data_IF_741345487045
#
_entry.id   IF_741345487045
#
_cell.length_a   1.000
_cell.length_b   1.000
_cell.length_c   1.000
_cell.angle_alpha   90.00
_cell.angle_beta   90.00
_cell.angle_gamma   90.00
#
_symmetry.space_group_name_H-M   'P 1'
#
loop_
_entity.id
_entity.type
_entity.pdbx_description
1 polymer ?
#
# COMPACT_ATOMS: atom_id res chain seq x y z
N UNK A 1 10.54 -23.33 -16.45
CA UNK A 1 10.40 -23.10 -14.92
C UNK A 1 10.16 -22.07 -14.64
N UNK A 2 9.54 -21.36 -13.96
CA UNK A 2 9.79 -20.65 -13.14
C UNK A 2 11.06 -20.45 -11.91
N UNK A 3 12.09 -19.90 -12.43
CA UNK A 3 13.24 -20.19 -11.90
C UNK A 3 13.78 -19.29 -11.06
N UNK A 4 12.88 -18.87 -10.02
CA UNK A 4 12.65 -17.78 -9.23
C UNK A 4 13.37 -18.47 -7.65
N UNK A 5 13.56 -19.75 -8.03
CA UNK A 5 13.79 -20.32 -6.24
C UNK A 5 15.13 -19.85 -5.68
N UNK A 6 15.40 -19.67 -4.76
CA UNK A 6 16.63 -19.19 -4.07
C UNK A 6 17.05 -17.77 -4.75
N UNK A 7 16.57 -16.54 -5.06
CA UNK A 7 16.64 -15.57 -5.22
C UNK A 7 16.57 -14.98 -4.10
N UNK A 8 17.45 -13.38 -3.79
CA UNK A 8 17.49 -12.59 -2.98
C UNK A 8 17.20 -11.64 -3.06
N UNK A 9 16.18 -10.95 -2.06
CA UNK A 9 15.87 -9.52 -2.09
C UNK A 9 15.90 -8.74 -1.34
N UNK A 10 16.62 -7.13 -1.21
CA UNK A 10 16.90 -6.65 -0.09
C UNK A 10 15.29 -6.09 0.79
N UNK A 11 14.13 -6.01 -0.19
CA UNK A 11 13.13 -5.40 0.49
C UNK A 11 11.99 -6.28 0.27
N UNK A 12 10.82 -6.47 1.20
CA UNK A 12 9.81 -7.23 0.39
C UNK A 12 9.02 -6.52 -0.38
N UNK A 13 8.85 -5.04 -0.89
CA UNK A 13 8.52 -4.48 -2.00
C UNK A 13 9.04 -5.39 -3.42
N UNK A 14 10.76 -4.68 -3.42
CA UNK A 14 11.18 -5.27 -4.21
C UNK A 14 10.65 -6.94 -4.76
N UNK A 15 10.61 -7.59 -3.92
CA UNK A 15 10.29 -9.45 -3.73
C UNK A 15 8.70 -9.11 -4.86
N UNK A 16 8.02 -8.64 -4.18
CA UNK A 16 6.88 -8.56 -4.20
C UNK A 16 6.69 -7.85 -6.18
N UNK A 17 7.27 -6.70 -5.97
CA UNK A 17 7.69 -6.13 -7.28
C UNK A 17 7.80 -7.07 -8.49
N UNK A 18 8.63 -7.69 -8.35
CA UNK A 18 9.91 -8.84 -9.62
C UNK A 18 8.72 -10.07 -9.78
N UNK A 19 7.84 -10.56 -8.54
CA UNK A 19 7.13 -11.34 -8.85
C UNK A 19 6.09 -11.10 -9.49
N UNK A 20 5.55 -10.36 -9.47
CA UNK A 20 4.48 -9.63 -10.13
C UNK A 20 5.07 -9.36 -11.74
N UNK A 21 6.24 -8.62 -11.72
CA UNK A 21 6.63 -8.29 -13.29
C UNK A 21 6.80 -9.76 -13.98
N UNK A 22 7.27 -11.03 -13.19
CA UNK A 22 7.33 -12.21 -13.45
C UNK A 22 6.44 -13.01 -13.97
N UNK A 23 5.21 -12.77 -12.96
CA UNK A 23 3.69 -13.18 -13.47
C UNK A 23 3.24 -12.65 -14.52
N UNK A 24 3.33 -11.19 -14.87
CA UNK A 24 2.50 -10.33 -16.17
C UNK A 24 3.28 -11.31 -17.02
N UNK A 25 4.59 -11.48 -17.30
CA UNK A 25 5.33 -11.83 -18.62
C UNK A 25 5.06 -13.08 -18.87
N UNK A 26 4.29 -13.94 -17.91
CA UNK A 26 3.42 -15.29 -18.06
C UNK A 26 2.11 -15.49 -18.28
N UNK A 27 1.45 -14.18 -18.33
CA UNK A 27 0.14 -13.81 -18.61
C UNK A 27 -1.19 -14.54 -17.15
N UNK A 28 -0.19 -13.96 -16.38
CA UNK A 28 -1.53 -13.91 -15.09
C UNK A 28 -0.72 -12.95 -13.94
N UNK A 29 -1.53 -12.80 -13.10
CA UNK A 29 -1.72 -11.77 -11.86
C UNK A 29 -1.62 -12.67 -10.51
N UNK A 30 -0.85 -12.06 -9.72
CA UNK A 30 -0.72 -12.76 -8.42
C UNK A 30 -1.03 -11.55 -7.50
N UNK A 31 -1.75 -12.13 -6.15
CA UNK A 31 -1.99 -11.61 -4.90
C UNK A 31 -1.27 -12.10 -3.55
N UNK A 32 -1.49 -11.41 -2.44
CA UNK A 32 -1.05 -11.55 -1.37
C UNK A 32 -1.81 -12.41 -0.70
N UNK A 33 -1.55 -13.85 -0.36
CA UNK A 33 -2.52 -14.96 0.21
C UNK A 33 -2.22 -14.32 1.92
N UNK A 34 -1.30 -14.60 2.25
CA UNK A 34 -0.99 -13.92 3.48
C UNK A 34 0.71 -13.28 3.92
N UNK A 35 0.78 -12.38 4.64
CA UNK A 35 2.19 -11.83 5.06
C UNK A 35 2.07 -11.96 6.35
N UNK A 36 3.28 -11.74 6.85
CA UNK A 36 3.77 -11.49 8.48
C UNK A 36 5.35 -10.65 8.19
N UNK A 37 5.55 -10.28 9.37
CA UNK A 37 7.04 -9.89 9.45
C UNK A 37 8.19 -11.29 8.95
N UNK A 38 8.04 -12.30 8.75
CA UNK A 38 8.85 -13.32 8.28
C UNK A 38 8.78 -14.25 7.29
N UNK A 39 7.52 -14.04 6.69
CA UNK A 39 6.93 -14.95 5.73
C UNK A 39 6.18 -14.22 4.65
N UNK A 40 5.88 -14.81 3.34
CA UNK A 40 5.18 -14.51 2.93
C UNK A 40 4.56 -14.72 1.58
N UNK A 41 3.00 -15.43 1.63
CA UNK A 41 2.92 -16.01 0.68
C UNK A 41 2.11 -15.29 -0.99
N UNK A 42 2.30 -15.45 -2.00
CA UNK A 42 1.96 -14.95 -2.89
C UNK A 42 1.22 -15.79 -3.88
N UNK A 43 -0.38 -15.89 -4.30
CA UNK A 43 -0.91 -16.73 -4.73
C UNK A 43 -1.07 -16.05 -5.94
N UNK A 44 -1.93 -17.36 -6.89
CA UNK A 44 -2.69 -16.40 -8.07
C UNK A 44 -4.09 -15.67 -7.86
N UNK A 45 -4.29 -14.56 -8.75
CA UNK A 45 -5.78 -14.00 -8.44
C UNK A 45 -7.01 -14.34 -8.20
N UNK A 46 -6.63 -16.05 -9.15
CA UNK A 46 -7.80 -17.06 -9.09
C UNK A 46 -7.94 -17.61 -7.75
N UNK A 47 -6.63 -17.88 -6.96
CA UNK A 47 -6.39 -18.77 -6.08
C UNK A 47 -7.26 -18.62 -5.20
N UNK A 48 -7.52 -19.82 -3.80
CA UNK A 48 -8.47 -20.28 -2.48
C UNK A 48 -10.01 -19.33 -2.83
N UNK A 49 -10.58 -19.86 -1.77
CA UNK A 49 -11.61 -19.37 -1.84
C UNK A 49 -11.99 -18.69 -0.94
N UNK A 50 -13.34 -18.28 -1.34
CA UNK A 50 -14.13 -17.17 0.20
C UNK A 50 -14.34 -18.16 1.27
N UNK A 51 -14.18 -17.27 2.43
CA UNK A 51 -14.97 -18.14 3.37
C UNK A 51 -16.49 -17.97 3.83
N UNK A 52 -16.93 -19.05 3.76
CA UNK A 52 -18.53 -19.16 4.65
C UNK A 52 -18.99 -19.23 5.77
N UNK A 53 -18.81 -17.76 6.43
CA UNK A 53 -18.75 -17.72 7.99
C UNK A 53 -19.92 -17.86 8.32
N UNK A 54 -21.29 -17.86 7.48
CA UNK A 54 -22.54 -17.84 7.74
C UNK A 54 -23.26 -18.95 7.04
N UNK A 55 -22.66 -20.19 6.69
CA UNK A 55 -22.80 -21.37 6.15
C UNK A 55 -23.93 -21.42 5.38
N UNK A 56 -24.21 -20.27 4.91
CA UNK A 56 -25.06 -20.13 3.85
C UNK A 56 -24.66 -20.51 2.08
N UNK A 57 -25.64 -21.67 1.96
CA UNK A 57 -25.48 -22.38 0.49
C UNK A 57 -25.77 -21.33 -0.57
N UNK A 58 -25.16 -21.76 -1.83
CA UNK A 58 -26.10 -20.67 -2.79
C UNK A 58 -27.68 -20.88 -3.44
N UNK A 59 -28.32 -21.81 -3.09
CA UNK A 59 -29.38 -21.67 -3.38
C UNK A 59 -30.31 -20.92 -2.45
N UNK A 60 -29.56 -20.37 -1.39
CA UNK A 60 -30.31 -19.66 -0.15
C UNK A 60 -29.83 -18.31 -0.25
N UNK A 61 -28.84 -17.79 -1.29
CA UNK A 61 -28.87 -16.30 -1.36
C UNK A 61 -29.29 -15.72 -2.67
N UNK A 62 -30.36 -15.14 -2.04
CA UNK A 62 -31.11 -13.65 -2.59
C UNK A 62 -30.05 -12.78 -3.98
N UNK A 63 -28.85 -13.60 -3.77
CA UNK A 63 -27.77 -12.56 -5.07
C UNK A 63 -26.47 -13.65 -5.09
N UNK A 64 -26.33 -13.85 -6.30
CA UNK A 64 -25.40 -14.16 -6.93
C UNK A 64 -24.11 -13.51 -6.87
N UNK A 65 -23.24 -13.72 -6.09
CA UNK A 65 -21.55 -12.82 -6.55
C UNK A 65 -21.21 -13.48 -7.21
N UNK A 66 -20.88 -12.95 -8.51
CA UNK A 66 -19.66 -13.22 -9.51
C UNK A 66 -18.10 -12.80 -8.56
N UNK A 67 -17.55 -13.86 -8.73
CA UNK A 67 -16.39 -14.23 -7.87
C UNK A 67 -15.51 -14.93 -8.84
N UNK A 68 -14.03 -14.12 -8.93
CA UNK A 68 -13.17 -14.63 -9.61
C UNK A 68 -12.52 -16.01 -8.73
N UNK A 69 -12.58 -15.77 -7.97
CA UNK A 69 -11.39 -17.30 -6.90
C UNK A 69 -12.51 -18.69 -7.34
N UNK A 70 -11.15 -19.58 -7.98
CA UNK A 70 -11.56 -20.84 -8.46
C UNK A 70 -10.85 -21.84 -7.55
N UNK A 71 -9.92 -21.30 -6.87
CA UNK A 71 -9.19 -22.32 -6.03
C UNK A 71 -7.51 -22.70 -6.70
N UNK A 72 -7.33 -21.71 -7.26
CA UNK A 72 -6.14 -21.97 -8.00
C UNK A 72 -5.05 -22.30 -7.39
N UNK A 73 -4.01 -23.22 -7.63
CA UNK A 73 -3.36 -23.99 -6.47
C UNK A 73 -1.92 -23.09 -6.84
N UNK A 74 -1.61 -22.34 -7.87
CA UNK A 74 -0.21 -21.57 -8.02
C UNK A 74 -0.34 -20.74 -6.89
N UNK A 75 1.05 -20.98 -6.21
CA UNK A 75 1.42 -20.65 -4.81
C UNK A 75 3.24 -20.58 -4.79
N UNK A 76 3.48 -19.12 -4.33
CA UNK A 76 5.01 -18.45 -4.07
C UNK A 76 5.07 -18.48 -2.61
N UNK A 77 5.44 -19.20 -1.70
CA UNK A 77 6.73 -18.91 -0.57
C UNK A 77 7.86 -18.20 -0.34
N UNK A 78 8.07 -17.39 -0.04
CA UNK A 78 9.35 -16.51 0.41
C UNK A 78 8.86 -16.67 1.91
N UNK A 79 10.27 -16.40 2.42
CA UNK A 79 10.88 -15.97 4.25
C UNK A 79 12.11 -15.13 3.88
N UNK A 80 12.18 -14.58 5.12
CA UNK A 80 12.86 -13.33 5.42
C UNK A 80 13.98 -14.53 6.27
N UNK A 81 15.40 -14.25 5.58
CA UNK A 81 16.57 -14.42 6.68
C UNK A 81 16.95 -13.62 7.50
N UNK A 82 16.48 -13.91 8.74
CA UNK A 82 16.82 -12.99 9.83
C UNK A 82 18.01 -12.66 10.28
N UNK A 83 19.68 -13.16 9.92
CA UNK A 83 20.67 -13.03 10.24
C UNK A 83 21.36 -12.33 9.12
N UNK A 84 20.42 -11.96 7.61
CA UNK A 84 20.77 -11.14 6.60
C UNK A 84 19.97 -10.05 6.32
N UNK A 85 19.02 -10.58 7.15
CA UNK A 85 17.39 -9.27 6.92
C UNK A 85 17.05 -9.49 5.23
N UNK A 86 17.34 -10.37 4.35
CA UNK A 86 17.37 -10.06 3.03
C UNK A 86 16.56 -11.10 2.92
N UNK A 87 15.17 -11.45 1.68
CA UNK A 87 13.96 -12.50 2.16
C UNK A 87 14.40 -12.93 0.45
N UNK A 88 14.29 -14.50 0.88
CA UNK A 88 14.70 -15.38 -0.18
C UNK A 88 13.22 -16.14 -0.55
N UNK A 89 13.58 -16.66 -1.74
CA UNK A 89 11.91 -17.38 -2.82
C UNK A 89 12.47 -18.84 -2.24
N UNK A 90 11.20 -19.23 -1.03
CA UNK A 90 11.67 -20.80 -1.30
C UNK A 90 10.93 -21.71 -1.97
N UNK A 91 9.85 -22.01 -2.39
CA UNK A 91 8.89 -22.33 -3.68
C UNK A 91 8.46 -21.65 -4.27
N UNK A 92 8.00 -21.88 -5.42
CA UNK A 92 7.19 -21.62 -6.61
C UNK A 92 6.64 -23.16 -7.17
N UNK A 93 5.14 -22.52 -6.99
CA UNK A 93 4.88 -24.23 -7.66
C UNK A 93 4.83 -23.99 -9.34
N UNK A 94 4.67 -25.14 -9.94
CA UNK A 94 4.89 -25.07 -11.49
C UNK A 94 4.04 -24.16 -11.62
N UNK A 95 4.00 -23.66 -13.08
CA UNK A 95 2.99 -22.89 -14.16
C UNK A 95 2.25 -23.85 -14.53
N UNK A 96 2.12 -25.07 -14.39
CA UNK A 96 1.20 -25.99 -15.07
C UNK A 96 0.15 -25.87 -13.69
N UNK A 97 0.22 -25.81 -12.41
CA UNK A 97 -0.20 -25.63 -11.37
C UNK A 97 -1.72 -25.14 -11.38
N UNK A 98 -1.46 -24.39 -12.69
CA UNK A 98 -2.93 -23.01 -12.39
C UNK A 98 -3.88 -24.16 -12.95
N UNK A 99 -5.38 -24.57 -12.55
CA UNK A 99 -6.15 -25.21 -12.68
C UNK A 99 -7.37 -24.10 -13.71
N UNK A 100 -6.82 -23.18 -14.52
CA UNK A 100 -7.64 -22.38 -15.60
C UNK A 100 -7.01 -22.34 -16.49
N UNK A 101 -7.49 -21.71 -17.45
CA UNK A 101 -6.24 -21.14 -18.52
C UNK A 101 -5.74 -19.78 -18.37
N UNK A 102 -4.69 -19.62 -19.01
CA UNK A 102 -3.98 -18.32 -18.44
C UNK A 102 -4.69 -17.90 -20.22
N UNK A 103 -4.98 -16.28 -20.25
CA UNK A 103 -4.90 -15.41 -21.44
C UNK A 103 -4.09 -15.57 -21.94
N UNK A 104 -4.20 -15.09 -23.31
CA UNK A 104 -3.78 -14.86 -24.82
C UNK A 104 -3.21 -13.98 -23.93
N UNK A 105 -1.52 -13.20 -24.49
CA UNK A 105 -0.94 -12.42 -24.27
C UNK A 105 -1.13 -11.02 -24.61
N UNK A 106 -2.48 -11.03 -25.90
CA UNK A 106 -2.95 -10.00 -26.17
C UNK A 106 -3.93 -9.45 -25.38
N UNK A 107 -5.06 -10.31 -24.92
CA UNK A 107 -6.15 -10.71 -23.82
C UNK A 107 -5.75 -9.93 -22.74
N UNK A 108 -4.38 -10.57 -22.60
CA UNK A 108 -3.94 -10.05 -20.82
C UNK A 108 -3.23 -8.46 -20.87
N UNK A 109 -2.59 -8.17 -21.80
CA UNK A 109 -2.49 -6.67 -22.03
C UNK A 109 -3.50 -5.80 -22.03
N UNK A 110 -4.15 -5.90 -22.89
CA UNK A 110 -5.82 -5.33 -22.86
C UNK A 110 -5.94 -4.71 -21.19
N UNK A 111 -5.80 -5.59 -20.45
CA UNK A 111 -6.53 -5.65 -18.80
C UNK A 111 -5.30 -5.14 -18.26
N UNK A 112 -4.39 -5.67 -18.22
CA UNK A 112 -3.04 -4.22 -18.01
C UNK A 112 -3.00 -2.75 -18.04
N UNK A 113 -3.17 -2.59 -19.60
CA UNK A 113 -3.51 -1.06 -19.85
C UNK A 113 -4.55 -0.40 -19.32
N UNK A 114 -6.43 -0.90 -19.22
CA UNK A 114 -6.91 -0.43 -18.73
C UNK A 114 -6.84 -0.50 -17.10
N UNK A 115 -6.13 -1.13 -16.81
CA UNK A 115 -5.77 -1.19 -14.77
C UNK A 115 -5.03 0.29 -14.86
N UNK A 116 -3.98 0.38 -15.61
CA UNK A 116 -2.90 1.54 -15.70
C UNK A 116 -3.60 3.00 -16.13
N UNK A 117 -4.69 2.70 -17.20
CA UNK A 117 -5.71 3.90 -17.38
C UNK A 117 -6.05 4.78 -15.87
N UNK A 118 -7.32 3.58 -15.73
CA UNK A 118 -7.62 3.49 -14.26
C UNK A 118 -6.56 4.20 -13.09
N UNK A 119 -5.60 3.74 -12.72
CA UNK A 119 -4.77 4.59 -11.58
C UNK A 119 -4.40 5.67 -12.05
N UNK A 120 -4.06 5.83 -13.40
CA UNK A 120 -3.46 7.15 -13.77
C UNK A 120 -4.33 8.46 -13.50
N UNK A 121 -5.89 7.74 -13.90
CA UNK A 121 -6.91 8.76 -14.02
C UNK A 121 -7.00 9.19 -12.55
N UNK A 122 -7.27 8.56 -11.20
CA UNK A 122 -7.31 8.20 -10.31
C UNK A 122 -6.29 9.40 -9.52
N UNK A 123 -5.19 9.30 -9.72
CA UNK A 123 -3.98 9.96 -9.63
C UNK A 123 -4.26 11.67 -10.04
N UNK A 124 -4.77 11.81 -11.06
CA UNK A 124 -5.22 13.03 -12.03
C UNK A 124 -6.21 13.78 -10.75
N UNK A 125 -7.08 12.87 -10.73
CA UNK A 125 -8.21 13.46 -10.00
C UNK A 125 -7.78 14.14 -8.78
N UNK A 126 -6.87 13.26 -7.92
CA UNK A 126 -6.70 13.56 -6.74
C UNK A 126 -5.49 14.81 -6.54
N UNK A 127 -4.97 15.05 -7.75
CA UNK A 127 -3.96 16.21 -7.78
C UNK A 127 -4.78 17.55 -7.91
N UNK A 128 -5.87 17.44 -9.14
CA UNK A 128 -6.97 18.55 -9.00
C UNK A 128 -7.50 18.74 -7.77
N UNK A 129 -8.31 17.97 -6.88
CA UNK A 129 -9.26 17.91 -6.22
C UNK A 129 -7.89 18.64 -4.48
N UNK A 130 -7.01 18.33 -4.42
CA UNK A 130 -5.93 18.51 -3.90
C UNK A 130 -5.35 19.77 -4.12
N UNK A 131 -5.09 20.25 -5.49
CA UNK A 131 -5.17 21.78 -6.11
C UNK A 131 -6.72 22.86 -5.66
N UNK A 132 -7.43 22.87 -5.31
CA UNK A 132 -8.79 23.16 -5.18
C UNK A 132 -9.12 23.42 -3.70
N UNK A 133 -8.61 22.84 -3.02
CA UNK A 133 -8.49 22.90 -1.55
C UNK A 133 -7.24 23.90 -1.22
N UNK A 134 -6.50 23.82 -1.40
CA UNK A 134 -5.54 24.88 -1.04
C UNK A 134 -5.76 26.43 -1.77
N UNK A 135 -6.19 26.62 -2.74
CA UNK A 135 -6.87 27.85 -3.58
C UNK A 135 -8.43 28.30 -2.04
N UNK A 136 -9.09 27.22 -2.05
CA UNK A 136 -10.29 27.79 -1.12
C UNK A 136 -10.22 28.10 0.30
N UNK A 137 -8.70 27.58 0.88
CA UNK A 137 -8.67 27.99 2.14
C UNK A 137 -7.89 29.62 2.36
N UNK A 138 -7.45 29.85 0.87
CA UNK A 138 -6.90 31.57 0.93
C UNK A 138 -7.64 32.34 0.68
N UNK A 139 -9.00 32.05 0.33
CA UNK A 139 -10.41 32.72 0.45
C UNK A 139 -10.95 33.08 1.27
N UNK A 140 -10.90 32.88 2.21
CA UNK A 140 -12.02 33.39 3.29
C UNK A 140 -10.79 33.62 4.83
N UNK A 141 -10.67 34.69 4.93
CA UNK A 141 -9.93 36.02 5.38
C UNK A 141 -10.82 36.82 5.75
N UNK A 142 -12.11 37.08 6.05
CA UNK A 142 -12.57 39.15 5.71
C UNK A 142 -12.45 38.87 7.03
N UNK A 143 -12.05 40.03 8.03
CA UNK A 143 -12.36 41.44 8.30
C UNK A 143 -12.90 41.12 9.66
N UNK A 144 -12.48 41.40 10.96
CA UNK A 144 -13.47 41.95 11.54
C UNK A 144 -12.47 43.08 12.84
N UNK A 145 -12.46 44.05 12.53
CA UNK A 145 -12.02 45.41 13.18
C UNK A 145 -12.27 45.19 15.16
N UNK A 146 -11.58 46.18 15.65
CA UNK A 146 -11.64 47.47 16.32
C UNK A 146 -10.97 47.49 17.41
N UNK A 147 -10.55 49.11 17.35
CA UNK A 147 -9.95 50.04 18.39
C UNK A 147 -9.04 49.95 19.64
N UNK A 148 -8.07 51.40 19.05
CA UNK A 148 -7.71 52.47 19.55
C UNK A 148 -6.93 52.33 21.13
N UNK A 149 -6.04 53.27 20.81
CA UNK A 149 -5.78 53.87 21.60
C UNK A 149 -4.65 53.87 22.78
N UNK A 150 -3.91 54.84 22.67
CA UNK A 150 -2.63 55.11 23.87
C UNK A 150 -1.51 54.64 24.12
N UNK A 151 -0.07 55.66 23.93
CA UNK A 151 0.34 56.60 24.07
C UNK A 151 2.20 56.51 24.64
N UNK A 152 2.79 56.79 23.99
CA UNK A 152 4.51 57.77 24.33
C UNK A 152 5.32 56.78 24.65
N UNK A 153 6.77 57.16 24.06
CA UNK A 153 7.98 57.25 25.15
C UNK A 153 8.38 55.75 25.62
N UNK A 154 9.92 55.63 25.81
CA UNK A 154 11.01 56.73 25.39
C UNK A 154 12.65 55.38 25.73
N UNK A 155 13.43 55.84 25.07
CA UNK A 155 15.20 55.50 25.51
C UNK A 155 15.10 53.99 26.76
N UNK A 156 16.45 53.24 25.58
CA UNK A 156 17.35 53.12 26.11
C UNK A 156 17.90 52.43 26.90
N UNK A 157 18.70 51.52 27.11
CA UNK A 157 19.71 51.06 28.15
C UNK A 157 19.93 50.02 28.81
N UNK A 158 20.55 48.81 28.49
CA UNK A 158 22.07 48.40 29.16
C UNK A 158 21.33 47.20 30.05
N UNK A 159 22.19 46.04 30.35
CA UNK A 159 22.98 45.27 31.45
C UNK A 159 22.47 44.63 31.81
N UNK A 160 22.75 43.16 31.99
CA UNK A 160 23.78 42.58 32.69
C UNK A 160 23.58 42.16 33.86
N UNK A 161 23.45 40.49 33.85
CA UNK A 161 24.09 39.70 34.54
C UNK A 161 23.55 39.80 36.19
N UNK A 162 23.67 38.47 36.78
CA UNK A 162 23.77 38.26 38.22
C UNK A 162 22.30 37.94 38.71
N UNK A 163 22.31 36.31 39.35
CA UNK A 163 23.38 34.80 39.48
C UNK A 163 22.46 34.71 40.54
N UNK A 164 22.20 32.96 40.72
CA UNK A 164 21.96 32.20 41.82
C UNK A 164 20.90 31.97 42.62
N UNK A 165 20.29 31.42 42.88
CA UNK A 165 20.94 29.90 43.05
C UNK A 165 19.57 29.47 44.21
N UNK A 166 19.75 27.85 44.17
CA UNK A 166 18.82 26.90 44.88
C UNK A 166 17.51 26.53 44.63
N UNK A 167 17.23 25.20 44.70
CA UNK A 167 16.81 24.40 45.83
C UNK A 167 15.86 24.30 46.18
N UNK A 168 15.02 23.80 45.98
CA UNK A 168 14.96 22.41 46.44
C UNK A 168 13.80 21.35 45.99
N UNK A 169 14.27 19.71 46.44
CA UNK A 169 13.41 18.72 46.59
C UNK A 169 11.59 18.74 46.69
N UNK A 170 10.92 17.79 46.49
CA UNK A 170 10.03 17.22 46.80
C UNK A 170 8.72 16.55 45.64
N UNK A 171 8.08 15.89 45.71
CA UNK A 171 8.69 14.13 46.73
C UNK A 171 8.73 12.93 45.24
#
# INVERSE_FOLDING_TARGET
MLDLVNTVYESIQELKSTVQKRANELNFSVSTKRSNHRSVYIQCIYGGFYRNTHRIENKDRKRRRTTKKIGCEWLLAASLISERKKWVIRSVSDINAHNHPLPSEDAYKQTLQFSEKVVKNFTKNQLEENGQEIINKNSKGDIQDKTKGQKMEESAKDNKTIEKERSTQGQ
#
